data_IF_878550285276
#
_entry.id   IF_878550285276
#
_cell.length_a   1.000
_cell.length_b   1.000
_cell.length_c   1.000
_cell.angle_alpha   90.00
_cell.angle_beta   90.00
_cell.angle_gamma   90.00
#
_symmetry.space_group_name_H-M   'P 1'
#
loop_
_entity.id
_entity.type
_entity.pdbx_description
1 polymer ?
#
# COMPACT_ATOMS: atom_id res chain seq x y z
N UNK A 1 85.60 -45.56 4.82
CA UNK A 1 85.14 -44.12 5.66
C UNK A 1 84.14 -43.57 4.80
N UNK A 2 82.84 -43.88 4.54
CA UNK A 2 82.39 -43.13 4.09
C UNK A 2 81.54 -41.76 4.93
N UNK A 3 81.35 -40.73 4.37
CA UNK A 3 80.53 -39.69 5.29
C UNK A 3 79.93 -39.45 4.50
N UNK A 4 77.75 -39.97 5.23
CA UNK A 4 76.93 -39.30 4.24
C UNK A 4 76.75 -38.16 5.19
N UNK A 5 76.72 -37.18 4.17
CA UNK A 5 75.91 -35.62 4.55
C UNK A 5 74.52 -35.91 4.44
N UNK A 6 74.02 -36.09 5.47
CA UNK A 6 71.98 -35.74 5.00
C UNK A 6 72.18 -34.11 5.15
N UNK A 7 71.28 -33.86 4.12
CA UNK A 7 71.08 -32.58 3.51
C UNK A 7 69.86 -32.68 3.79
N UNK A 8 68.97 -31.98 5.17
CA UNK A 8 68.19 -31.68 5.65
C UNK A 8 67.12 -30.39 4.07
N UNK A 9 66.27 -30.95 3.77
CA UNK A 9 65.61 -30.20 3.13
C UNK A 9 64.12 -29.41 4.00
N UNK A 10 63.94 -28.53 3.83
CA UNK A 10 63.21 -28.04 4.47
C UNK A 10 61.96 -27.75 3.72
N UNK A 11 60.45 -28.59 4.01
CA UNK A 11 59.37 -28.81 3.45
C UNK A 11 58.71 -27.52 4.03
N UNK A 12 58.71 -26.80 3.17
CA UNK A 12 57.60 -25.69 3.23
C UNK A 12 56.09 -26.16 3.23
N UNK A 13 55.70 -26.59 4.35
CA UNK A 13 54.06 -26.69 4.20
C UNK A 13 53.23 -25.49 3.90
N UNK A 14 52.85 -25.89 2.67
CA UNK A 14 51.49 -24.61 2.05
C UNK A 14 50.56 -24.94 2.69
N UNK A 15 50.17 -24.25 4.01
CA UNK A 15 48.89 -23.99 4.64
C UNK A 15 47.72 -23.66 3.54
N UNK A 16 47.03 -24.31 2.67
CA UNK A 16 46.04 -23.79 2.07
C UNK A 16 45.40 -23.57 2.69
N UNK A 17 45.01 -22.39 3.35
CA UNK A 17 43.70 -22.09 4.39
C UNK A 17 42.88 -21.92 2.87
N UNK A 18 42.27 -23.03 2.65
CA UNK A 18 40.63 -22.92 1.86
C UNK A 18 39.75 -22.30 2.39
N UNK A 19 39.48 -20.85 2.35
CA UNK A 19 38.70 -19.83 2.91
C UNK A 19 37.20 -19.92 2.46
N UNK A 20 37.04 -21.72 2.11
CA UNK A 20 35.64 -22.05 1.57
C UNK A 20 34.40 -22.05 2.53
N UNK A 21 34.75 -21.87 3.73
CA UNK A 21 33.79 -21.56 5.04
C UNK A 21 32.80 -20.07 4.38
N UNK A 22 33.07 -19.78 3.93
CA UNK A 22 31.91 -18.04 3.82
C UNK A 22 30.61 -18.72 2.67
N UNK A 23 30.49 -19.42 1.92
CA UNK A 23 29.76 -19.49 0.62
C UNK A 23 28.38 -20.38 1.73
N UNK A 24 28.97 -21.56 2.47
CA UNK A 24 27.65 -22.67 3.36
C UNK A 24 26.94 -21.85 4.04
N UNK A 25 27.90 -20.84 4.70
CA UNK A 25 27.25 -20.22 6.15
C UNK A 25 26.15 -18.78 5.41
N UNK A 26 26.49 -18.29 4.10
CA UNK A 26 25.78 -17.42 3.67
C UNK A 26 24.48 -18.03 2.82
N UNK A 27 24.74 -19.39 2.25
CA UNK A 27 23.10 -20.13 1.98
C UNK A 27 22.46 -20.58 2.62
N UNK A 28 23.03 -21.00 4.42
CA UNK A 28 21.84 -21.50 5.17
C UNK A 28 21.13 -20.38 6.05
N UNK A 29 21.73 -18.57 6.39
CA UNK A 29 21.10 -17.75 6.47
C UNK A 29 20.02 -16.92 5.66
N UNK A 30 20.12 -17.02 4.61
CA UNK A 30 19.71 -16.79 3.27
C UNK A 30 17.81 -17.34 3.34
N UNK A 31 17.40 -18.58 4.02
CA UNK A 31 16.36 -19.25 4.13
C UNK A 31 15.45 -18.95 5.33
N UNK A 32 16.62 -17.85 6.02
CA UNK A 32 15.76 -17.51 7.61
C UNK A 32 15.70 -16.16 7.58
N UNK A 33 15.93 -15.15 6.38
CA UNK A 33 15.87 -13.39 6.60
C UNK A 33 14.72 -13.18 5.93
N UNK A 34 13.92 -14.16 5.63
CA UNK A 34 12.49 -13.41 4.80
C UNK A 34 12.60 -12.20 3.68
N UNK A 35 13.61 -12.63 3.27
CA UNK A 35 14.44 -11.44 1.98
C UNK A 35 14.64 -12.58 1.36
N UNK A 36 14.72 -12.80 -0.07
CA UNK A 36 15.70 -12.93 -1.21
C UNK A 36 15.74 -12.39 -2.42
N UNK A 37 16.45 -12.29 -3.39
CA UNK A 37 16.53 -12.05 -4.84
C UNK A 37 16.03 -13.15 -6.12
N UNK A 38 15.17 -12.62 -6.44
CA UNK A 38 14.42 -13.49 -7.80
C UNK A 38 14.53 -13.00 -9.32
N UNK A 39 14.89 -13.81 -10.23
CA UNK A 39 15.12 -13.43 -11.28
C UNK A 39 15.89 -12.30 -12.06
N UNK A 40 16.97 -12.20 -11.40
CA UNK A 40 18.89 -11.46 -11.74
C UNK A 40 19.49 -12.75 -11.04
N UNK A 41 21.03 -12.04 -11.79
CA UNK A 41 22.18 -12.88 -11.29
C UNK A 41 22.64 -12.03 -10.31
N UNK A 42 23.30 -13.21 -9.48
CA UNK A 42 23.81 -13.38 -8.15
C UNK A 42 23.83 -11.98 -7.10
N UNK A 43 24.27 -10.77 -6.87
CA UNK A 43 23.41 -9.60 -5.97
C UNK A 43 22.23 -8.66 -6.68
N UNK A 44 21.86 -8.81 -7.76
CA UNK A 44 21.04 -8.26 -8.58
C UNK A 44 19.59 -9.06 -9.20
N UNK A 45 18.49 -8.43 -8.47
CA UNK A 45 17.46 -9.31 -8.94
C UNK A 45 16.35 -8.60 -8.35
N UNK A 46 14.71 -8.69 -9.05
CA UNK A 46 14.00 -8.65 -7.86
C UNK A 46 13.83 -8.99 -6.89
N UNK A 47 13.21 -7.74 -5.68
CA UNK A 47 13.28 -8.31 -4.31
C UNK A 47 11.90 -8.86 -3.70
N UNK A 48 11.75 -10.18 -3.16
CA UNK A 48 11.07 -11.02 -2.62
C UNK A 48 10.98 -10.68 -1.14
N UNK A 49 10.01 -11.26 -0.36
CA UNK A 49 10.01 -11.29 0.97
C UNK A 49 8.63 -11.89 1.81
N UNK A 50 9.06 -12.92 2.18
CA UNK A 50 8.44 -13.74 3.67
C UNK A 50 7.93 -13.41 4.40
N UNK A 51 6.96 -13.83 5.25
CA UNK A 51 5.73 -13.45 6.37
C UNK A 51 6.29 -14.23 7.53
N UNK A 52 6.30 -13.90 8.92
CA UNK A 52 6.71 -15.09 9.46
C UNK A 52 5.37 -16.06 10.33
N UNK A 53 3.74 -15.13 9.52
CA UNK A 53 2.78 -15.55 10.00
C UNK A 53 2.23 -16.20 8.91
N UNK A 54 2.47 -16.07 7.82
CA UNK A 54 2.19 -17.25 6.45
C UNK A 54 0.42 -16.26 5.82
N UNK A 55 1.01 -15.22 5.98
CA UNK A 55 -0.38 -14.16 5.26
C UNK A 55 -0.82 -14.52 4.29
N UNK A 56 0.33 -15.33 3.04
CA UNK A 56 0.16 -15.67 1.36
C UNK A 56 -0.14 -16.69 1.79
N UNK A 57 -0.09 -17.64 2.36
CA UNK A 57 -0.63 -19.21 2.18
C UNK A 57 -1.59 -19.29 2.44
N UNK A 58 -2.63 -20.28 1.18
CA UNK A 58 -3.77 -20.67 2.00
C UNK A 58 -4.04 -21.76 3.15
N UNK A 59 -5.14 -21.27 3.84
CA UNK A 59 -4.81 -21.96 5.30
C UNK A 59 -5.49 -23.49 4.75
N UNK A 60 -5.66 -23.90 3.49
CA UNK A 60 -6.03 -24.78 3.34
C UNK A 60 -4.58 -25.69 3.31
N UNK A 61 -3.46 -25.83 3.04
CA UNK A 61 -1.86 -25.78 2.69
C UNK A 61 -1.26 -26.05 3.59
N UNK A 62 -0.84 -27.21 4.15
CA UNK A 62 -0.30 -27.18 5.11
C UNK A 62 1.48 -26.68 4.92
N UNK A 63 1.94 -26.09 5.88
CA UNK A 63 3.01 -24.86 5.76
C UNK A 63 4.18 -25.56 5.40
N UNK A 64 4.10 -26.08 4.20
CA UNK A 64 5.57 -26.85 4.21
C UNK A 64 6.91 -25.83 3.33
N UNK A 65 6.15 -24.65 2.98
CA UNK A 65 7.14 -23.71 2.64
C UNK A 65 6.61 -21.77 2.86
N UNK A 66 7.63 -21.25 3.25
CA UNK A 66 7.53 -19.60 3.25
C UNK A 66 6.78 -19.03 1.92
N UNK A 67 5.83 -18.74 1.67
CA UNK A 67 5.06 -17.95 0.49
C UNK A 67 5.94 -16.34 0.71
N UNK A 68 6.50 -16.02 -0.67
CA UNK A 68 7.48 -15.18 -1.55
C UNK A 68 6.70 -14.05 -2.02
N UNK A 69 6.38 -12.97 -1.79
CA UNK A 69 5.66 -12.14 -2.64
C UNK A 69 6.51 -10.81 -2.50
N UNK A 70 6.33 -10.54 -4.24
CA UNK A 70 7.09 -9.17 -4.68
C UNK A 70 6.49 -8.39 -3.98
N UNK A 71 7.47 -7.00 -4.18
CA UNK A 71 7.24 -5.79 -3.57
C UNK A 71 6.94 -4.93 -5.01
N UNK A 72 6.25 -3.96 -4.54
CA UNK A 72 6.06 -2.46 -5.63
C UNK A 72 7.10 -1.71 -5.59
N UNK A 73 6.91 -1.36 -6.70
CA UNK A 73 8.18 -0.61 -6.94
C UNK A 73 8.11 1.15 -6.41
N UNK A 74 6.49 1.58 -6.38
CA UNK A 74 6.37 2.64 -6.50
C UNK A 74 6.90 3.47 -5.02
N UNK A 75 6.34 2.79 -4.28
CA UNK A 75 6.66 3.12 -2.84
C UNK A 75 8.11 2.53 -2.14
N UNK A 76 8.73 1.78 -3.21
CA UNK A 76 10.57 1.47 -2.72
C UNK A 76 11.36 2.01 -3.20
N UNK A 77 12.13 2.79 -1.87
CA UNK A 77 13.06 3.75 -2.09
C UNK A 77 14.74 3.56 -1.99
N UNK A 78 15.76 4.50 -2.62
CA UNK A 78 17.07 3.68 -2.28
C UNK A 78 17.48 3.46 -0.90
N UNK A 79 16.82 4.13 0.12
CA UNK A 79 17.42 3.83 1.85
C UNK A 79 16.36 2.66 2.11
N UNK A 80 15.45 2.25 1.78
CA UNK A 80 14.81 0.43 1.32
C UNK A 80 15.57 -0.29 0.90
N UNK A 81 16.54 -0.10 -0.44
CA UNK A 81 17.08 -0.97 -1.73
C UNK A 81 18.29 -1.47 -0.55
N UNK A 82 18.92 -0.18 0.40
CA UNK A 82 20.24 -0.55 1.14
C UNK A 82 19.87 -1.38 2.20
N UNK A 83 18.79 -1.11 2.93
CA UNK A 83 18.66 -1.69 4.14
C UNK A 83 18.13 -3.20 3.52
N UNK A 84 17.35 -3.93 2.15
CA UNK A 84 17.35 -5.07 1.99
C UNK A 84 18.61 -5.64 1.91
N UNK A 85 19.48 -4.93 1.34
CA UNK A 85 20.99 -5.37 0.46
C UNK A 85 21.80 -5.94 2.28
N UNK A 86 21.71 -4.71 2.99
CA UNK A 86 22.19 -5.06 4.20
C UNK A 86 21.84 -6.27 5.39
N UNK A 87 20.38 -6.64 4.82
CA UNK A 87 19.51 -7.48 5.24
C UNK A 87 20.01 -9.14 4.57
N UNK A 88 20.33 -9.25 3.73
CA UNK A 88 20.85 -10.00 2.72
C UNK A 88 22.52 -10.23 2.97
N UNK A 89 23.17 -9.66 3.88
CA UNK A 89 24.50 -9.70 4.08
C UNK A 89 25.31 -9.29 3.18
N UNK A 90 24.96 -7.89 2.40
CA UNK A 90 25.93 -6.74 1.76
C UNK A 90 25.75 -5.68 2.66
N UNK A 91 27.12 -5.05 2.09
CA UNK A 91 27.74 -3.58 2.65
C UNK A 91 26.86 -2.62 2.13
N UNK A 92 26.53 -2.07 0.74
CA UNK A 92 25.72 -1.68 -0.03
C UNK A 92 25.00 -1.95 -1.44
N UNK A 93 23.91 -1.15 -1.32
CA UNK A 93 22.80 -1.44 -2.07
C UNK A 93 22.11 -0.21 -2.48
N UNK A 94 21.27 -0.52 -4.40
CA UNK A 94 20.91 0.65 -4.46
C UNK A 94 19.59 -0.29 -5.18
N UNK A 95 18.04 0.83 -5.64
CA UNK A 95 17.51 -0.19 -6.64
C UNK A 95 18.09 0.01 -7.87
N UNK A 96 17.21 -1.10 -8.27
CA UNK A 96 17.93 -1.67 -9.89
C UNK A 96 16.86 -2.02 -10.77
N UNK A 97 16.72 -1.54 -12.22
CA UNK A 97 15.34 -1.49 -13.11
C UNK A 97 16.65 -2.39 -14.00
N UNK A 98 15.80 -3.17 -14.47
CA UNK A 98 16.41 -4.04 -15.32
C UNK A 98 14.76 -5.25 -15.85
N UNK A 99 14.04 -4.73 -16.94
CA UNK A 99 12.71 -5.27 -17.19
C UNK A 99 12.70 -7.21 -17.32
N UNK A 100 14.07 -7.94 -17.12
CA UNK A 100 14.14 -9.15 -17.29
C UNK A 100 13.44 -9.54 -15.60
N UNK A 101 13.67 -8.40 -14.38
CA UNK A 101 13.05 -9.14 -13.16
C UNK A 101 12.19 -8.04 -12.31
N UNK A 102 12.30 -6.61 -12.78
CA UNK A 102 11.08 -5.85 -12.17
C UNK A 102 9.93 -6.24 -13.22
N UNK A 103 9.67 -6.55 -14.39
CA UNK A 103 8.58 -7.20 -15.09
C UNK A 103 8.32 -8.68 -14.63
N UNK A 104 7.37 -9.39 -14.77
CA UNK A 104 6.66 -11.12 -14.75
C UNK A 104 5.90 -11.35 -15.98
N UNK A 105 6.35 -12.40 -16.27
CA UNK A 105 5.72 -12.98 -17.54
C UNK A 105 4.57 -13.08 -17.27
N UNK A 106 4.17 -13.89 -16.10
CA UNK A 106 3.43 -14.50 -15.36
C UNK A 106 2.22 -13.70 -14.57
N UNK A 107 1.05 -13.51 -14.69
CA UNK A 107 0.16 -13.17 -13.26
C UNK A 107 0.05 -13.84 -12.76
N UNK A 108 0.81 -13.84 -11.35
CA UNK A 108 0.49 -14.08 -9.97
C UNK A 108 -0.94 -13.98 -9.35
N UNK A 109 -1.99 -14.60 -8.51
CA UNK A 109 -3.04 -14.56 -8.20
C UNK A 109 -2.71 -13.65 -6.65
N UNK A 110 -1.52 -13.93 -6.40
CA UNK A 110 -1.00 -14.02 -4.99
C UNK A 110 -0.44 -12.39 -4.19
N UNK A 111 -0.95 -11.86 -3.60
CA UNK A 111 -0.95 -10.69 -2.89
C UNK A 111 0.33 -10.14 -2.39
N UNK A 112 0.38 -8.83 -3.43
CA UNK A 112 1.80 -8.13 -3.44
C UNK A 112 2.09 -7.28 -2.05
N UNK A 113 3.12 -6.70 -2.04
CA UNK A 113 3.71 -5.56 -0.86
C UNK A 113 4.05 -4.11 -1.40
N UNK A 114 2.63 -3.35 -0.84
CA UNK A 114 3.00 -2.19 -1.48
C UNK A 114 4.21 -1.45 -0.65
N UNK A 115 4.04 -1.57 0.96
CA UNK A 115 4.55 0.01 1.72
C UNK A 115 5.56 -1.11 2.92
N UNK A 116 6.72 -0.86 2.77
CA UNK A 116 7.60 -1.52 3.71
C UNK A 116 8.26 -0.42 4.99
N UNK A 117 8.10 -0.77 6.04
CA UNK A 117 8.43 0.06 7.11
C UNK A 117 9.42 -0.83 8.09
N UNK A 118 10.52 -0.28 7.92
CA UNK A 118 11.91 -0.59 8.35
C UNK A 118 12.70 0.14 10.08
N UNK A 119 12.63 -0.72 11.12
CA UNK A 119 13.47 -0.15 12.16
C UNK A 119 14.73 -0.73 12.47
N UNK A 120 15.88 0.05 13.12
CA UNK A 120 16.91 -0.45 13.45
C UNK A 120 16.45 -1.23 14.49
N UNK A 121 17.46 -2.53 15.40
CA UNK A 121 17.27 -3.17 15.79
C UNK A 121 18.54 -2.61 16.80
N UNK A 122 18.09 -2.32 18.20
CA UNK A 122 19.57 -1.68 19.20
C UNK A 122 19.77 -2.96 19.70
N UNK A 123 19.80 -3.68 19.50
CA UNK A 123 20.33 -4.99 20.03
C UNK A 123 21.43 -5.89 19.09
N UNK A 124 21.44 -5.52 17.79
CA UNK A 124 22.07 -5.72 16.66
C UNK A 124 23.33 -4.76 16.91
N UNK A 125 23.31 -3.45 17.25
CA UNK A 125 24.39 -2.70 17.25
C UNK A 125 25.71 -3.08 17.92
N UNK A 126 26.02 -3.98 18.51
CA UNK A 126 27.10 -4.47 19.31
C UNK A 126 27.89 -5.20 17.84
N UNK A 127 27.55 -5.47 16.63
CA UNK A 127 28.36 -6.41 16.29
C UNK A 127 28.75 -5.53 14.72
N UNK A 128 27.88 -4.61 14.43
CA UNK A 128 27.91 -3.70 13.47
C UNK A 128 29.53 -2.67 13.34
N UNK A 129 30.51 -2.63 14.30
CA UNK A 129 31.58 -2.16 14.00
C UNK A 129 32.47 -2.47 12.85
N UNK A 130 32.40 -1.91 11.79
CA UNK A 130 32.68 -1.79 10.82
C UNK A 130 31.90 -1.36 9.11
N UNK A 131 30.77 -1.14 9.48
CA UNK A 131 30.06 -0.50 8.19
C UNK A 131 29.98 1.10 8.66
N UNK A 132 30.57 1.77 7.66
CA UNK A 132 30.96 3.56 7.55
C UNK A 132 30.07 4.08 7.64
N UNK A 133 28.78 4.55 9.22
CA UNK A 133 28.08 5.29 8.73
C UNK A 133 28.75 6.87 8.19
N UNK A 134 28.64 7.02 7.06
CA UNK A 134 29.10 8.10 6.73
C UNK A 134 28.04 9.06 5.61
N UNK A 135 26.65 8.05 5.75
CA UNK A 135 25.48 9.30 5.79
C UNK A 135 24.76 9.24 7.33
N UNK A 136 25.19 10.77 7.15
CA UNK A 136 24.86 11.67 9.04
C UNK A 136 23.10 11.91 7.93
N UNK A 137 22.44 11.26 7.66
CA UNK A 137 21.00 11.63 7.50
C UNK A 137 20.62 12.26 8.56
N UNK A 138 19.56 13.55 8.19
CA UNK A 138 18.83 14.45 9.10
C UNK A 138 18.15 13.94 9.87
N UNK A 139 18.09 12.57 10.45
CA UNK A 139 16.96 12.00 11.26
C UNK A 139 16.48 13.45 12.25
N UNK A 140 15.21 14.24 11.95
CA UNK A 140 14.67 14.77 12.97
C UNK A 140 14.31 14.31 14.39
N UNK A 141 15.06 14.35 15.35
CA UNK A 141 14.63 13.82 16.61
C UNK A 141 12.77 14.83 16.56
N UNK A 142 12.29 13.22 16.79
CA UNK A 142 11.03 13.32 17.24
C UNK A 142 10.71 12.23 18.37
N UNK A 143 10.81 12.95 19.78
CA UNK A 143 10.88 12.61 20.93
C UNK A 143 9.46 11.82 21.12
N UNK A 144 10.14 10.53 20.63
CA UNK A 144 8.81 9.29 21.20
C UNK A 144 9.30 8.83 22.49
N UNK A 145 8.50 9.35 23.71
CA UNK A 145 8.01 8.73 25.15
C UNK A 145 8.51 7.11 24.69
N UNK A 146 9.47 6.43 25.43
CA UNK A 146 9.07 4.93 24.99
C UNK A 146 7.76 4.27 26.19
N UNK A 147 6.55 4.40 25.53
CA UNK A 147 5.78 3.07 26.58
C UNK A 147 5.97 1.68 26.28
N UNK A 148 6.42 1.37 27.31
CA UNK A 148 6.92 -0.34 26.79
C UNK A 148 5.32 -1.09 26.90
N UNK A 149 4.72 -1.06 25.79
CA UNK A 149 4.08 -2.34 25.48
C UNK A 149 3.98 -3.95 26.04
N UNK A 150 3.53 -3.73 27.29
CA UNK A 150 3.53 -5.26 28.02
C UNK A 150 2.67 -6.05 26.42
N UNK A 151 3.62 -6.83 26.20
CA UNK A 151 2.96 -8.20 25.01
C UNK A 151 2.83 -9.04 25.98
N UNK A 152 1.03 -8.61 26.21
CA UNK A 152 -0.46 -9.93 26.51
C UNK A 152 0.07 -10.66 25.51
N UNK A 153 0.82 -12.03 25.39
CA UNK A 153 0.91 -13.25 24.72
C UNK A 153 -0.46 -13.78 25.36
N UNK A 154 -1.47 -13.15 24.57
CA UNK A 154 -2.49 -14.12 25.04
C UNK A 154 -2.39 -15.03 23.69
N UNK A 155 -2.88 -16.79 24.64
CA UNK A 155 -3.43 -17.46 23.74
C UNK A 155 -4.27 -17.42 22.53
N UNK A 156 -4.09 -17.07 21.52
CA UNK A 156 -4.91 -16.74 20.32
C UNK A 156 -5.25 -18.32 19.73
N UNK A 157 -6.80 -18.36 19.92
CA UNK A 157 -8.24 -19.28 18.72
C UNK A 157 -7.58 -19.58 17.62
N UNK A 158 -6.99 -20.47 17.09
CA UNK A 158 -6.91 -20.49 15.66
C UNK A 158 -8.33 -20.20 15.07
N UNK A 159 -9.23 -19.98 15.32
CA UNK A 159 -10.42 -20.32 14.72
C UNK A 159 -11.18 -18.29 14.69
N UNK A 160 -10.14 -17.85 15.19
CA UNK A 160 -10.73 -16.10 15.10
C UNK A 160 -10.94 -15.66 13.40
N UNK A 161 -12.41 -15.99 12.71
CA UNK A 161 -12.79 -15.67 11.99
C UNK A 161 -11.65 -13.85 11.30
N UNK A 162 -11.34 -13.87 10.60
CA UNK A 162 -9.99 -13.29 10.06
C UNK A 162 -11.14 -11.77 9.95
N UNK A 163 -11.17 -10.70 10.30
CA UNK A 163 -11.65 -9.62 10.02
C UNK A 163 -11.31 -9.08 8.88
N UNK A 164 -12.35 -9.51 8.07
CA UNK A 164 -11.63 -9.06 6.44
C UNK A 164 -11.33 -7.62 6.02
N UNK A 165 -11.42 -6.73 7.17
CA UNK A 165 -11.34 -5.25 6.99
C UNK A 165 -10.05 -4.93 7.72
N UNK A 166 -9.10 -5.77 8.68
CA UNK A 166 -7.91 -5.39 8.77
C UNK A 166 -6.90 -4.81 7.80
N UNK A 167 -6.17 -3.78 7.33
CA UNK A 167 -5.23 -3.53 6.39
C UNK A 167 -4.26 -4.50 6.56
N UNK A 168 -3.77 -5.34 5.39
CA UNK A 168 -3.15 -6.34 5.65
C UNK A 168 -1.54 -6.48 5.84
N UNK A 169 -0.99 -6.59 6.85
CA UNK A 169 0.14 -5.99 7.75
C UNK A 169 0.55 -6.95 8.34
N UNK A 170 2.19 -8.00 7.46
CA UNK A 170 3.11 -8.39 7.56
C UNK A 170 4.09 -8.20 8.49
N UNK A 171 4.85 -8.81 9.53
CA UNK A 171 6.40 -8.70 9.77
C UNK A 171 7.48 -9.54 8.68
N UNK A 172 7.94 -9.24 8.67
CA UNK A 172 9.53 -9.86 7.66
C UNK A 172 9.78 -11.16 8.86
N UNK A 173 10.07 -12.39 8.09
CA UNK A 173 10.37 -13.28 9.00
C UNK A 173 12.08 -13.33 8.79
N UNK A 174 12.56 -12.24 9.91
CA UNK A 174 14.07 -12.01 10.01
C UNK A 174 14.64 -12.56 11.44
N UNK A 175 15.71 -12.91 11.13
CA UNK A 175 16.50 -13.51 12.71
C UNK A 175 16.39 -12.40 13.91
N UNK A 176 16.46 -13.19 15.00
CA UNK A 176 16.18 -11.89 16.01
C UNK A 176 17.48 -11.06 16.20
N UNK A 177 18.76 -11.10 15.16
CA UNK A 177 19.52 -10.52 15.47
C UNK A 177 19.82 -9.84 14.22
N UNK A 178 19.07 -10.06 13.26
CA UNK A 178 19.38 -8.85 12.36
C UNK A 178 19.28 -7.38 12.46
N UNK A 179 19.83 -6.99 11.94
CA UNK A 179 20.06 -5.21 12.32
C UNK A 179 19.02 -4.19 11.72
N UNK A 180 17.81 -4.80 11.41
CA UNK A 180 16.57 -4.33 11.01
C UNK A 180 15.14 -5.17 11.61
N UNK A 181 14.63 -4.54 11.90
CA UNK A 181 12.98 -5.43 12.07
C UNK A 181 11.71 -4.54 10.78
N UNK A 182 11.53 -5.15 10.27
CA UNK A 182 10.47 -4.72 9.03
C UNK A 182 9.17 -5.09 9.21
N UNK A 183 8.33 -4.42 9.05
CA UNK A 183 6.48 -4.50 8.58
C UNK A 183 6.46 -4.20 7.28
N UNK A 184 5.49 -4.90 6.89
CA UNK A 184 4.69 -4.72 5.50
C UNK A 184 3.55 -4.46 5.56
N UNK A 185 2.77 -3.62 4.51
CA UNK A 185 1.72 -3.72 3.71
C UNK A 185 1.40 -4.40 2.42
N UNK A 186 0.47 -4.64 2.17
CA UNK A 186 -0.30 -5.36 1.28
C UNK A 186 -0.51 -4.02 0.26
N UNK A 187 -0.27 -4.30 -0.68
CA UNK A 187 -0.15 -3.18 -2.45
C UNK A 187 -0.87 -3.46 -3.57
N UNK A 188 -1.40 -2.91 -4.14
CA UNK A 188 -2.03 -2.64 -5.25
C UNK A 188 -1.63 -2.43 -6.24
N UNK A 189 0.04 -2.88 -7.02
CA UNK A 189 0.57 -2.71 -8.14
C UNK A 189 0.03 -4.03 -8.92
N UNK A 190 0.38 -3.78 -10.63
CA UNK A 190 0.13 -5.08 -11.45
C UNK A 190 0.97 -5.80 -11.26
N UNK A 191 0.20 -7.25 -11.03
CA UNK A 191 0.86 -8.22 -10.96
C UNK A 191 1.98 -8.64 -12.14
N UNK A 192 2.12 -8.16 -13.12
CA UNK A 192 3.25 -7.83 -14.34
C UNK A 192 4.38 -6.93 -13.69
N UNK A 193 4.03 -5.98 -13.29
CA UNK A 193 4.87 -4.86 -12.75
C UNK A 193 4.69 -3.49 -12.62
N UNK A 194 5.16 -2.83 -12.66
CA UNK A 194 7.10 -2.70 -11.55
C UNK A 194 7.10 -2.64 -10.26
N UNK A 195 8.18 -4.07 -10.23
CA UNK A 195 8.61 -4.65 -9.14
C UNK A 195 9.87 -3.77 -8.99
N UNK A 196 9.71 -3.74 -7.21
CA UNK A 196 11.15 -3.34 -7.23
C UNK A 196 12.28 -4.44 -7.05
N UNK A 197 13.63 -3.99 -8.00
CA UNK A 197 14.70 -4.55 -8.14
C UNK A 197 15.89 -3.62 -6.97
N UNK A 198 17.00 -4.36 -6.75
CA UNK A 198 17.92 -3.91 -6.38
C UNK A 198 19.41 -4.66 -6.83
N UNK A 199 20.13 -4.04 -6.18
CA UNK A 199 21.67 -4.51 -6.63
C UNK A 199 22.74 -3.96 -5.53
N UNK A 200 22.93 -5.35 -5.16
CA UNK A 200 23.64 -5.29 -3.65
C UNK A 200 25.44 -5.99 -4.19
N UNK A 201 26.07 -5.21 -3.33
CA UNK A 201 27.67 -5.38 -3.03
C UNK A 201 28.25 -4.86 -1.61
N UNK A 202 29.29 -6.15 -1.68
CA UNK A 202 30.23 -5.72 -0.20
C UNK A 202 31.46 -4.61 -0.49
N UNK A 203 31.29 -3.94 -1.76
CA UNK A 203 32.15 -2.65 -2.08
C UNK A 203 31.32 -1.58 -2.53
N UNK A 204 31.77 -0.73 -2.20
CA UNK A 204 30.98 0.46 -3.00
C UNK A 204 30.69 0.42 -4.55
N UNK A 205 29.00 0.56 -4.35
CA UNK A 205 28.62 0.52 -5.96
C UNK A 205 29.03 1.92 -6.23
N UNK A 206 29.74 1.99 -7.71
CA UNK A 206 29.88 2.89 -9.06
C UNK A 206 28.76 3.75 -9.05
N UNK A 207 28.88 4.89 -8.83
CA UNK A 207 28.09 6.11 -9.41
C UNK A 207 26.86 5.90 -10.52
N UNK A 208 25.33 5.58 -10.51
CA UNK A 208 24.65 5.34 -11.35
C UNK A 208 25.30 6.62 -12.62
N UNK A 209 25.07 5.21 -13.82
CA UNK A 209 25.39 6.02 -15.22
C UNK A 209 24.22 7.58 -15.15
N UNK A 210 25.07 8.52 -14.98
CA UNK A 210 24.22 10.04 -15.40
C UNK A 210 22.69 8.96 -16.15
N UNK A 211 21.74 9.33 -15.42
CA UNK A 211 19.89 9.49 -16.07
C UNK A 211 20.61 9.94 -17.46
N UNK A 212 19.64 9.61 -18.28
CA UNK A 212 19.24 9.85 -19.79
C UNK A 212 18.66 11.48 -19.33
N UNK A 213 19.21 12.28 -20.23
CA UNK A 213 18.18 13.69 -19.96
C UNK A 213 16.45 13.64 -19.92
N UNK A 214 15.83 13.69 -18.57
CA UNK A 214 14.27 13.17 -18.90
C UNK A 214 14.49 13.84 -19.66
N UNK A 215 13.15 13.08 -20.89
CA UNK A 215 12.57 14.32 -22.37
C UNK A 215 11.95 15.18 -21.50
N UNK A 216 11.59 16.48 -21.35
CA UNK A 216 10.76 17.58 -21.02
C UNK A 216 9.59 16.90 -20.47
N UNK A 217 8.96 16.57 -19.04
CA UNK A 217 7.43 16.09 -19.14
C UNK A 217 6.76 17.02 -19.89
N UNK A 218 5.50 16.47 -21.10
CA UNK A 218 5.21 16.82 -21.75
C UNK A 218 4.30 18.11 -20.54
N UNK A 219 3.40 18.69 -21.62
CA UNK A 219 3.18 19.98 -20.80
C UNK A 219 1.69 19.40 -19.92
N UNK A 220 1.63 19.41 -18.53
CA UNK A 220 0.46 19.01 -18.02
C UNK A 220 -0.70 19.07 -18.66
N UNK A 221 -1.66 18.12 -19.17
CA UNK A 221 -2.80 18.13 -19.54
C UNK A 221 -3.66 19.04 -18.57
N UNK A 222 -4.65 19.92 -19.52
CA UNK A 222 -5.24 20.34 -18.59
C UNK A 222 -6.90 19.71 -17.99
N UNK A 223 -6.48 20.07 -16.71
CA UNK A 223 -7.60 18.99 -15.84
C UNK A 223 -8.95 19.03 -16.77
N UNK A 224 -9.26 17.68 -17.00
CA UNK A 224 -10.85 17.93 -18.01
C UNK A 224 -11.83 18.14 -16.85
N UNK A 225 -12.75 18.94 -17.56
CA UNK A 225 -13.50 19.36 -16.42
C UNK A 225 -14.33 18.70 -15.98
N UNK A 226 -14.92 19.02 -14.70
CA UNK A 226 -15.33 17.77 -13.73
C UNK A 226 -16.44 17.17 -14.14
N UNK A 227 -16.90 15.86 -13.91
CA UNK A 227 -17.97 15.02 -14.24
C UNK A 227 -19.34 16.13 -13.91
N UNK A 228 -20.09 16.27 -14.84
CA UNK A 228 -21.24 16.86 -14.72
C UNK A 228 -22.49 16.05 -14.29
N UNK A 229 -21.99 14.76 -14.23
CA UNK A 229 -23.57 13.71 -13.53
C UNK A 229 -23.09 12.66 -12.23
N UNK A 230 -22.26 13.54 -11.85
CA UNK A 230 -21.95 13.50 -9.94
C UNK A 230 -21.67 14.75 -9.53
N UNK A 231 -21.77 14.65 -7.60
CA UNK A 231 -21.42 16.03 -7.33
C UNK A 231 -21.63 15.31 -5.78
N UNK A 232 -20.43 15.71 -5.11
CA UNK A 232 -20.64 15.85 -3.23
C UNK A 232 -21.34 17.43 -2.87
N UNK A 233 -22.08 16.36 -1.91
CA UNK A 233 -22.76 17.72 -1.28
C UNK A 233 -22.14 18.02 0.07
N UNK A 234 -21.33 19.15 0.47
CA UNK A 234 -20.93 19.08 1.94
C UNK A 234 -19.14 18.21 1.18
N UNK A 235 -18.74 17.62 2.72
CA UNK A 235 -17.67 16.96 2.63
C UNK A 235 -16.56 18.20 2.22
N UNK A 236 -15.98 18.67 3.29
CA UNK A 236 -14.45 19.23 3.33
C UNK A 236 -14.11 18.84 2.37
N UNK A 237 -14.21 20.06 0.75
CA UNK A 237 -12.98 20.33 0.03
C UNK A 237 -11.56 21.13 0.67
N UNK A 238 -10.58 20.45 0.41
CA UNK A 238 -9.75 21.45 1.25
C UNK A 238 -9.77 22.85 1.18
N UNK A 239 -9.63 23.29 -0.06
CA UNK A 239 -10.49 24.49 -0.46
C UNK A 239 -11.67 25.25 0.41
N UNK A 240 -12.27 24.63 0.29
CA UNK A 240 -13.64 25.29 0.89
C UNK A 240 -14.23 24.76 2.44
N UNK A 241 -13.35 24.80 3.61
CA UNK A 241 -14.16 24.26 4.95
C UNK A 241 -15.33 24.47 5.52
N UNK A 242 -16.04 26.03 5.13
CA UNK A 242 -17.43 26.00 5.39
C UNK A 242 -18.65 25.48 4.30
N UNK A 243 -18.35 24.80 3.33
CA UNK A 243 -19.16 24.40 2.67
C UNK A 243 -19.29 22.57 3.29
N UNK A 244 -20.01 22.83 4.52
CA UNK A 244 -20.10 21.61 4.82
C UNK A 244 -21.90 20.65 4.93
N UNK A 245 -21.83 19.62 5.29
CA UNK A 245 -23.18 18.76 4.77
C UNK A 245 -23.76 19.44 5.85
N UNK A 246 -25.25 19.52 5.31
CA UNK A 246 -26.48 20.13 5.80
C UNK A 246 -26.31 19.85 7.38
N UNK A 247 -26.86 21.10 8.67
CA UNK A 247 -26.37 20.93 9.51
C UNK A 247 -27.71 19.48 10.63
N UNK A 248 -28.47 19.13 9.76
CA UNK A 248 -29.27 18.29 10.30
C UNK A 248 -29.13 16.97 9.76
N UNK A 249 -28.50 16.59 9.11
CA UNK A 249 -27.65 15.32 8.72
C UNK A 249 -26.60 15.06 9.71
N UNK A 250 -27.45 14.19 10.94
CA UNK A 250 -26.78 13.70 11.83
C UNK A 250 -26.12 12.40 10.70
N UNK A 251 -24.41 11.61 11.13
CA UNK A 251 -24.55 10.32 10.95
C UNK A 251 -24.81 9.65 12.17
N UNK A 252 -24.80 8.24 11.85
CA UNK A 252 -25.44 7.17 12.40
C UNK A 252 -23.84 6.65 13.58
N UNK A 253 -24.09 7.07 14.78
CA UNK A 253 -22.83 7.16 15.71
C UNK A 253 -22.08 8.58 16.14
N UNK A 254 -21.25 8.05 17.08
CA UNK A 254 -20.20 9.43 17.60
C UNK A 254 -19.05 9.70 16.59
N UNK A 255 -19.32 9.13 15.54
CA UNK A 255 -18.20 9.50 14.43
C UNK A 255 -18.49 11.44 14.03
N UNK A 256 -17.52 11.90 14.14
CA UNK A 256 -17.49 13.28 13.49
C UNK A 256 -17.60 13.36 11.50
N UNK A 257 -19.05 13.75 11.67
CA UNK A 257 -19.01 13.63 10.04
C UNK A 257 -18.64 15.04 9.02
N UNK A 258 -17.53 15.74 9.86
CA UNK A 258 -16.97 16.99 9.54
C UNK A 258 -16.84 16.98 8.08
N UNK A 259 -16.13 15.63 7.90
CA UNK A 259 -15.20 15.16 6.79
C UNK A 259 -16.14 14.71 5.45
N UNK A 260 -16.83 14.35 6.09
CA UNK A 260 -18.12 13.53 4.88
C UNK A 260 -18.93 13.98 4.29
N UNK A 261 -19.37 13.90 2.73
CA UNK A 261 -20.43 14.79 1.75
C UNK A 261 -21.27 13.83 1.10
N UNK A 262 -22.43 14.08 1.26
CA UNK A 262 -23.35 13.62 0.77
C UNK A 262 -23.22 13.71 -0.97
N UNK A 263 -23.22 12.07 -1.64
CA UNK A 263 -23.20 11.75 -2.91
C UNK A 263 -24.69 11.70 -3.46
N UNK A 264 -24.94 12.65 -4.35
CA UNK A 264 -25.86 13.26 -5.49
C UNK A 264 -25.54 12.49 -7.04
N UNK A 265 -26.14 12.04 -7.46
CA UNK A 265 -26.21 11.45 -9.22
C UNK A 265 -27.38 12.06 -9.68
N UNK A 266 -26.56 12.38 -10.99
CA UNK A 266 -27.60 12.53 -12.36
C UNK A 266 -28.66 11.24 -12.77
N UNK A 267 -29.63 10.79 -12.46
CA UNK A 267 -30.31 10.01 -13.32
C UNK A 267 -31.70 10.11 -14.19
N UNK A 268 -31.88 9.60 -14.70
CA UNK A 268 -33.51 9.77 -15.50
C UNK A 268 -34.42 9.72 -14.15
N UNK A 269 -35.80 10.66 -14.69
CA UNK A 269 -36.74 10.91 -13.70
C UNK A 269 -37.72 9.97 -14.28
N UNK A 270 -38.68 9.33 -13.13
CA UNK A 270 -39.27 8.26 -12.98
C UNK A 270 -40.44 8.85 -13.70
N UNK A 271 -41.03 10.16 -13.00
CA UNK A 271 -42.13 11.06 -13.66
C UNK A 271 -41.94 12.15 -14.50
N UNK A 272 -41.36 11.96 -15.63
CA UNK A 272 -40.37 12.85 -16.72
C UNK A 272 -39.93 12.43 -17.89
N UNK A 273 -40.44 11.63 -18.61
CA UNK A 273 -39.56 11.04 -20.07
C UNK A 273 -38.38 11.93 -19.87
N UNK A 274 -37.24 11.47 -20.68
CA UNK A 274 -36.35 12.46 -21.50
C UNK A 274 -35.90 13.52 -20.47
N UNK A 275 -36.55 13.32 -18.96
CA UNK A 275 -36.00 14.90 -17.75
C UNK A 275 -34.84 13.64 -17.04
N UNK A 276 -33.59 14.30 -16.53
CA UNK A 276 -33.25 14.09 -15.89
C UNK A 276 -33.16 14.95 -14.31
N UNK A 277 -32.64 14.11 -12.81
CA UNK A 277 -33.09 14.65 -11.77
C UNK A 277 -31.29 14.76 -11.27
N UNK A 278 -31.16 15.40 -9.95
CA UNK A 278 -30.51 14.75 -9.32
C UNK A 278 -30.87 13.85 -8.17
N UNK A 279 -30.76 12.77 -8.02
CA UNK A 279 -30.60 11.50 -6.81
C UNK A 279 -30.09 11.87 -5.79
N UNK A 280 -30.37 11.83 -4.38
CA UNK A 280 -29.16 11.53 -3.54
C UNK A 280 -28.91 10.23 -3.49
N UNK A 281 -27.67 9.47 -3.23
CA UNK A 281 -27.61 7.88 -3.22
C UNK A 281 -27.52 7.83 -1.45
N UNK A 282 -28.70 6.75 -1.57
CA UNK A 282 -29.13 5.88 -0.31
C UNK A 282 -27.79 5.07 0.12
N UNK A 283 -27.98 4.50 1.62
CA UNK A 283 -27.09 4.15 2.02
C UNK A 283 -26.79 2.64 1.74
N UNK A 284 -25.67 2.30 1.25
CA UNK A 284 -25.89 0.82 1.13
C UNK A 284 -24.96 0.03 2.94
N UNK A 285 -25.48 -1.12 2.66
CA UNK A 285 -25.61 -2.12 3.44
C UNK A 285 -24.67 -2.87 3.53
N UNK A 286 -24.23 -3.21 2.16
CA UNK A 286 -23.28 -3.79 1.83
C UNK A 286 -21.68 -2.99 1.67
N UNK A 287 -20.91 -3.29 2.57
CA UNK A 287 -19.93 -2.75 2.82
C UNK A 287 -18.26 -2.57 1.78
N UNK A 288 -18.62 -3.94 1.23
CA UNK A 288 -17.94 -3.99 -0.43
C UNK A 288 -18.54 -2.84 -1.50
N UNK A 289 -19.36 -3.21 -1.76
CA UNK A 289 -20.47 -2.87 -2.63
C UNK A 289 -20.34 -1.00 -2.29
N UNK A 290 -20.24 -0.57 -1.04
CA UNK A 290 -20.12 0.89 -0.76
C UNK A 290 -19.12 1.23 -0.86
N UNK A 291 -17.93 0.77 -0.62
CA UNK A 291 -16.77 0.83 -0.97
C UNK A 291 -16.53 0.96 -2.40
N UNK A 292 -16.88 0.91 -3.11
CA UNK A 292 -16.35 0.44 -4.88
C UNK A 292 -16.93 1.43 -5.14
N UNK A 293 -18.62 2.05 -5.22
CA UNK A 293 -19.71 3.04 -4.94
C UNK A 293 -18.59 4.51 -5.01
N UNK A 294 -17.72 4.62 -3.34
CA UNK A 294 -17.05 5.31 -3.04
C UNK A 294 -16.09 5.93 -3.56
N UNK A 295 -15.36 4.69 -4.42
CA UNK A 295 -14.21 4.88 -4.76
C UNK A 295 -14.18 5.45 -6.11
N UNK A 296 -15.53 4.79 -7.13
CA UNK A 296 -15.35 5.12 -8.22
C UNK A 296 -16.13 6.71 -8.19
N UNK A 297 -17.26 6.72 -7.23
CA UNK A 297 -17.05 8.05 -7.04
C UNK A 297 -16.29 9.24 -6.81
N UNK A 298 -15.70 8.84 -5.94
CA UNK A 298 -14.14 10.22 -5.50
C UNK A 298 -13.20 10.21 -7.05
N UNK A 299 -13.16 9.18 -8.01
CA UNK A 299 -12.92 9.32 -8.79
C UNK A 299 -12.98 9.68 -9.85
N UNK A 300 -14.61 9.87 -10.11
CA UNK A 300 -15.40 10.27 -10.95
C UNK A 300 -15.23 11.82 -10.39
N UNK A 301 -15.55 12.20 -9.21
CA UNK A 301 -15.46 13.69 -8.79
C UNK A 301 -14.05 14.64 -9.07
N UNK A 302 -13.15 13.64 -9.46
CA UNK A 302 -12.07 14.34 -9.39
C UNK A 302 -11.51 14.10 -11.07
N UNK A 303 -12.17 13.68 -11.60
CA UNK A 303 -12.19 13.46 -13.28
C UNK A 303 -10.94 12.47 -13.58
N UNK A 304 -10.74 11.29 -12.72
CA UNK A 304 -9.43 10.77 -12.93
C UNK A 304 -9.75 9.33 -13.51
N UNK A 305 -9.10 9.00 -14.51
CA UNK A 305 -8.46 7.78 -14.40
C UNK A 305 -6.59 7.79 -14.20
N UNK A 306 -5.69 8.67 -14.99
CA UNK A 306 -4.60 8.45 -14.65
C UNK A 306 -4.02 8.56 -13.50
N UNK A 307 -3.48 7.26 -12.49
CA UNK A 307 -2.53 7.83 -11.01
C UNK A 307 -1.65 8.52 -11.71
N UNK A 308 -1.41 10.02 -11.81
CA UNK A 308 -0.23 11.37 -11.25
C UNK A 308 0.51 10.54 -10.62
N UNK A 309 1.69 10.49 -10.59
CA UNK A 309 2.32 9.87 -9.87
C UNK A 309 2.56 10.58 -8.42
N UNK A 310 2.03 10.37 -7.42
CA UNK A 310 2.26 10.95 -6.26
C UNK A 310 0.38 11.22 -5.83
N UNK A 311 -0.58 10.89 -6.53
CA UNK A 311 -1.96 11.07 -5.81
C UNK A 311 -2.72 9.98 -4.95
N UNK A 312 -2.66 10.16 -4.32
CA UNK A 312 -3.76 8.60 -3.42
C UNK A 312 -5.44 9.52 -3.10
N UNK A 313 -6.31 8.62 -3.66
CA UNK A 313 -7.49 8.92 -3.10
C UNK A 313 -7.92 8.21 -1.98
N UNK A 314 -7.69 8.59 -0.89
CA UNK A 314 -8.15 8.05 0.06
C UNK A 314 -9.63 7.42 0.69
N UNK A 315 -10.90 6.74 0.67
CA UNK A 315 -11.72 6.71 1.02
C UNK A 315 -11.55 5.86 2.39
N UNK A 316 -12.21 6.54 3.41
CA UNK A 316 -11.87 6.69 5.14
C UNK A 316 -12.81 5.85 4.85
N UNK A 317 -13.16 4.63 6.17
CA UNK A 317 -13.62 3.66 6.62
C UNK A 317 -15.41 3.86 6.36
N UNK A 318 -15.75 2.37 5.75
CA UNK A 318 -16.50 2.63 4.61
C UNK A 318 -17.96 2.28 4.84
N UNK A 319 -18.66 3.21 5.81
CA UNK A 319 -19.72 2.71 6.09
C UNK A 319 -20.50 4.18 6.88
N UNK A 320 -19.87 5.52 6.57
CA UNK A 320 -20.67 6.52 7.14
C UNK A 320 -22.54 7.04 6.24
N UNK A 321 -23.39 6.44 7.09
CA UNK A 321 -24.67 7.08 6.82
C UNK A 321 -25.37 7.98 7.42
N UNK A 322 -25.73 9.05 6.43
CA UNK A 322 -26.42 10.44 7.31
C UNK A 322 -27.74 9.90 7.58
N UNK A 323 -28.24 10.10 8.60
CA UNK A 323 -29.56 9.66 8.95
C UNK A 323 -30.89 10.77 8.27
N UNK A 324 -31.45 10.42 7.61
CA UNK A 324 -32.70 11.32 6.68
C UNK A 324 -33.73 12.05 7.58
N UNK A 325 -34.02 13.02 8.16
CA UNK A 325 -34.37 13.44 9.01
C UNK A 325 -35.97 13.41 8.59
N UNK A 326 -36.54 13.01 9.84
CA UNK A 326 -38.43 13.16 9.41
C UNK A 326 -39.34 14.11 9.89
N UNK A 327 -38.30 15.07 10.45
CA UNK A 327 -39.24 16.24 10.99
C UNK A 327 -39.33 17.31 10.11
N UNK A 328 -40.28 18.63 9.94
CA UNK A 328 -40.58 19.30 9.27
C UNK A 328 -38.99 20.51 9.06
N UNK A 329 -38.79 20.99 8.02
CA UNK A 329 -37.63 21.51 7.76
C UNK A 329 -37.67 23.25 7.67
N UNK A 330 -37.44 23.97 8.81
CA UNK A 330 -37.47 24.82 9.14
C UNK A 330 -37.01 26.26 8.84
N UNK A 331 -35.98 25.72 7.84
CA UNK A 331 -34.45 26.64 8.00
C UNK A 331 -34.07 26.30 6.37
N UNK A 332 -33.46 26.89 5.76
CA UNK A 332 -33.05 26.85 4.47
C UNK A 332 -31.55 25.95 4.62
N UNK A 333 -31.06 26.15 5.62
CA UNK A 333 -29.62 25.49 5.14
C UNK A 333 -29.83 24.04 6.04
N UNK A 334 -30.95 23.40 6.58
CA UNK A 334 -30.87 22.26 6.79
C UNK A 334 -31.45 21.11 5.34
N UNK A 335 -30.90 19.99 5.38
CA UNK A 335 -31.52 19.04 4.40
C UNK A 335 -33.12 18.75 4.43
N UNK A 336 -34.14 19.20 3.41
CA UNK A 336 -34.97 19.09 3.10
C UNK A 336 -35.26 17.77 1.77
N UNK A 337 -35.90 16.55 2.39
CA UNK A 337 -36.00 15.43 1.83
C UNK A 337 -37.19 15.74 0.84
N UNK A 338 -38.25 16.59 1.19
CA UNK A 338 -38.85 16.88 -0.03
C UNK A 338 -38.80 17.64 -0.90
N UNK A 339 -36.88 18.16 -1.43
CA UNK A 339 -37.04 18.97 -2.37
C UNK A 339 -36.88 18.11 -3.54
N UNK A 340 -36.29 16.52 -3.08
CA UNK A 340 -35.90 15.69 -4.06
C UNK A 340 -37.23 14.99 -4.73
N UNK A 341 -37.24 14.63 -6.00
CA UNK A 341 -37.62 13.79 -6.55
C UNK A 341 -37.88 12.08 -7.03
N UNK A 342 -36.78 12.13 -6.62
CA UNK A 342 -36.30 10.64 -6.86
C UNK A 342 -34.89 10.58 -5.74
N UNK A 343 -34.80 9.09 -5.42
CA UNK A 343 -33.43 8.86 -4.37
C UNK A 343 -33.05 7.37 -5.24
N UNK A 344 -31.72 7.16 -5.38
CA UNK A 344 -30.98 6.55 -5.57
C UNK A 344 -30.92 5.06 -4.89
N UNK A 345 -30.93 4.11 -5.40
CA UNK A 345 -30.10 2.98 -4.44
C UNK A 345 -29.64 2.10 -5.51
N UNK A 346 -28.47 2.09 -4.77
CA UNK A 346 -27.42 1.26 -5.79
C UNK A 346 -27.45 -0.41 -5.06
N UNK A 347 -27.97 -1.46 -5.95
CA UNK A 347 -27.95 -2.73 -5.25
C UNK A 347 -27.06 -4.24 -5.79
N UNK A 348 -25.77 -3.48 -6.76
CA UNK A 348 -24.84 -4.18 -7.21
C UNK A 348 -24.20 -3.18 -8.35
N UNK A 349 -23.38 -4.40 -8.71
CA UNK A 349 -22.22 -3.83 -9.38
C UNK A 349 -20.73 -4.03 -9.32
N UNK A 350 -19.84 -4.74 -10.09
CA UNK A 350 -18.29 -4.74 -9.27
C UNK A 350 -18.47 -6.13 -7.89
N UNK A 351 -17.28 -6.68 -7.94
CA UNK A 351 -16.23 -7.12 -8.83
C UNK A 351 -16.22 -8.00 -9.46
N UNK A 352 -15.18 -8.25 -10.57
CA UNK A 352 -14.81 -9.09 -11.58
C UNK A 352 -16.12 -9.28 -12.81
N UNK A 353 -15.18 -9.26 -14.05
CA UNK A 353 -14.02 -8.55 -14.50
C UNK A 353 -13.42 -7.17 -14.37
N UNK A 354 -14.54 -6.73 -14.83
CA UNK A 354 -14.64 -5.50 -15.07
C UNK A 354 -15.14 -4.83 -13.72
N UNK A 355 -14.12 -3.46 -13.40
CA UNK A 355 -15.00 -2.47 -12.37
C UNK A 355 -15.57 -1.56 -13.51
N UNK A 356 -16.48 -0.83 -12.72
CA UNK A 356 -17.21 -0.23 -13.40
C UNK A 356 -16.47 1.30 -13.54
N UNK A 357 -16.75 2.04 -14.50
CA UNK A 357 -16.04 2.98 -14.97
C UNK A 357 -16.62 4.25 -14.58
N UNK A 358 -17.73 4.56 -14.26
CA UNK A 358 -19.00 5.51 -13.54
C UNK A 358 -19.69 4.62 -12.56
N UNK A 359 -20.02 5.64 -12.00
CA UNK A 359 -21.17 5.24 -10.67
C UNK A 359 -22.17 4.57 -11.40
N UNK A 360 -23.11 5.25 -12.40
CA UNK A 360 -23.95 5.25 -13.14
C UNK A 360 -23.88 4.25 -13.65
N UNK A 361 -22.83 3.47 -13.45
CA UNK A 361 -22.98 1.58 -14.43
C UNK A 361 -23.19 0.66 -13.49
N UNK A 362 -23.27 1.56 -12.08
CA UNK A 362 -23.53 -0.02 -11.20
C UNK A 362 -25.04 0.03 -11.25
N UNK A 363 -25.27 -1.64 -10.94
CA UNK A 363 -27.03 -1.98 -10.93
C UNK A 363 -27.57 -0.66 -10.11
N UNK A 364 -28.69 -0.18 -10.26
CA UNK A 364 -29.36 0.59 -9.23
C UNK A 364 -30.71 0.56 -9.67
N UNK A 365 -31.67 1.58 -8.66
CA UNK A 365 -33.14 1.36 -8.71
C UNK A 365 -33.28 2.81 -8.29
N UNK A 366 -34.15 3.52 -9.18
CA UNK A 366 -34.59 4.91 -8.29
C UNK A 366 -35.86 5.36 -8.16
N UNK A 367 -36.40 5.66 -6.45
CA UNK A 367 -37.27 6.14 -6.04
C UNK A 367 -38.18 7.33 -5.69
N UNK A 368 -39.12 7.16 -6.00
CA UNK A 368 -39.83 8.62 -5.28
C UNK A 368 -39.65 8.77 -3.88
N UNK A 369 -39.78 7.36 -3.08
CA UNK A 369 -39.72 7.74 -1.77
C UNK A 369 -38.43 7.56 -0.64
N UNK A 370 -38.33 8.77 -0.17
CA UNK A 370 -37.45 8.80 0.65
C UNK A 370 -36.10 7.63 1.12
N UNK A 371 -35.06 7.37 1.25
CA UNK A 371 -34.86 6.39 1.78
C UNK A 371 -34.23 6.44 3.39
N UNK A 372 -34.18 6.37 4.39
CA UNK A 372 -33.85 6.63 5.74
C UNK A 372 -32.66 6.94 5.95
N UNK A 373 -31.40 6.47 5.46
CA UNK A 373 -29.78 6.94 5.26
C UNK A 373 -29.48 7.26 3.92
N UNK A 374 -28.18 8.07 3.85
CA UNK A 374 -27.45 8.55 2.41
C UNK A 374 -26.36 7.88 3.14
N UNK A 375 -25.80 7.58 2.15
CA UNK A 375 -24.31 7.84 1.21
C UNK A 375 -23.48 8.65 1.98
N UNK A 376 -22.57 8.66 2.94
CA UNK A 376 -21.97 9.66 3.36
C UNK A 376 -20.65 9.05 2.34
N UNK A 377 -19.84 10.00 1.95
CA UNK A 377 -18.59 9.86 0.79
C UNK A 377 -17.46 11.04 1.38
N UNK A 378 -15.81 10.40 2.06
CA UNK A 378 -14.92 11.44 1.78
C UNK A 378 -14.03 11.30 0.95
N UNK A 379 -13.79 12.01 -0.23
CA UNK A 379 -12.71 12.12 -1.11
C UNK A 379 -12.02 13.25 -0.81
N UNK A 380 -11.10 12.22 -0.46
CA UNK A 380 -9.31 13.04 -0.24
C UNK A 380 -8.17 12.97 -1.08
N UNK A 381 -7.56 13.67 -1.75
CA UNK A 381 -6.74 13.73 -2.48
C UNK A 381 -5.59 14.21 -1.55
N UNK A 382 -4.31 13.38 -1.72
CA UNK A 382 -3.03 13.53 -1.19
C UNK A 382 -1.93 14.19 -2.25
N UNK A 383 -1.34 15.07 -2.19
CA UNK A 383 0.01 15.13 -2.92
C UNK A 383 0.95 15.16 -2.55
N UNK A 384 1.60 13.78 -2.77
CA UNK A 384 3.03 12.95 -2.04
C UNK A 384 4.07 13.42 -2.63
N UNK A 385 3.75 14.53 -3.45
CA UNK A 385 5.26 15.33 -4.53
C UNK A 385 5.55 16.79 -3.04
N UNK A 386 5.17 16.69 -2.18
CA UNK A 386 5.14 17.63 -1.19
C UNK A 386 6.25 17.63 -0.06
N UNK A 387 6.72 16.03 -0.04
CA UNK A 387 8.18 15.53 0.80
C UNK A 387 9.41 15.78 0.41
N UNK A 388 9.74 16.87 0.28
CA UNK A 388 11.36 16.89 0.48
C UNK A 388 11.70 17.27 2.09
#
# INVERSE_FOLDING_TARGET
MGSQSMGIIPIAVLLLISTSGGFAQLKYNRFKNGVRLQGGERSVGRIELSSVNSWFNDDSVPVVKPAWNAVCDRDFTEELAQIMCVMLGYSYGRKAYDPKFTYRKETFPDGRIGKIFCTPQLQASRGLRGVTTEMEATLSETTVASRASRSLIGDRDPRVTRSLYEPLRGTLNTSPRAPYMCTFRGGSCDTRGPLAGIQCSHTPLPPDPPLPPSPSPPPMPAFPPPSNYIKLVGGRPVDKPDEGVERNLACDGDVDCGGFGRLELQVPSTSAPNTTIWAPVCAINDSVLAMSVSYIACMQLFDWPDPRDGMIVMVPDLNTAFKVPTGPVSTSSHFNATKYNGWITITGGGPEPFMPEKVQDFNHTVSTTPCRSLLGVQCQVFNTLHRH
#
